data_IF_166149615207
#
_entry.id   IF_166149615207
#
_cell.length_a   1.000
_cell.length_b   1.000
_cell.length_c   1.000
_cell.angle_alpha   90.00
_cell.angle_beta   90.00
_cell.angle_gamma   90.00
#
_symmetry.space_group_name_H-M   'P 1'
#
loop_
_entity.id
_entity.type
_entity.pdbx_description
1 polymer ?
#
# COMPACT_ATOMS: atom_id res chain seq x y z
N UNK A 1 2.34 -9.32 -17.57
CA UNK A 1 0.76 -9.37 -16.49
C UNK A 1 1.36 -8.67 -15.29
N UNK A 2 0.27 -7.73 -14.87
CA UNK A 2 0.64 -8.10 -13.57
C UNK A 2 -0.14 -8.57 -12.15
N UNK A 3 0.72 -8.95 -10.92
CA UNK A 3 0.19 -9.72 -10.57
C UNK A 3 -0.71 -8.92 -8.93
N UNK A 4 -1.71 -9.49 -8.83
CA UNK A 4 -2.46 -9.40 -7.25
C UNK A 4 -2.28 -9.95 -6.15
N UNK A 5 -1.53 -8.94 -5.28
CA UNK A 5 -1.49 -8.97 -4.14
C UNK A 5 -2.53 -9.26 -2.95
N UNK A 6 -3.14 -9.96 -2.72
CA UNK A 6 -4.50 -9.74 -1.44
C UNK A 6 -3.94 -9.51 -0.44
N UNK A 7 -4.32 -8.50 0.38
CA UNK A 7 -4.44 -8.42 1.87
C UNK A 7 -5.83 -8.25 2.39
N UNK A 8 -5.77 -8.74 3.85
CA UNK A 8 -7.06 -9.22 4.32
C UNK A 8 -7.69 -7.75 4.90
N UNK A 9 -8.56 -7.64 6.01
CA UNK A 9 -8.96 -6.58 6.78
C UNK A 9 -8.16 -5.73 7.59
N UNK A 10 -8.15 -4.88 8.17
CA UNK A 10 -7.61 -4.11 9.08
C UNK A 10 -6.16 -3.98 9.18
N UNK A 11 -5.49 -3.94 7.98
CA UNK A 11 -3.49 -3.40 7.30
C UNK A 11 -3.16 -2.47 7.53
N UNK A 12 -2.40 -2.63 9.20
CA UNK A 12 -2.28 -1.64 9.87
C UNK A 12 -1.10 -0.49 9.46
N UNK A 13 -0.23 0.58 9.44
CA UNK A 13 0.97 0.80 8.96
C UNK A 13 2.06 0.06 9.39
N UNK A 14 2.18 -0.81 10.38
CA UNK A 14 3.23 -0.68 10.89
C UNK A 14 2.71 -2.67 10.21
N UNK A 15 1.85 -3.07 9.46
CA UNK A 15 2.17 -4.36 8.69
C UNK A 15 2.72 -4.11 7.62
N UNK A 16 2.31 -3.04 7.29
CA UNK A 16 2.90 -2.27 5.55
C UNK A 16 4.68 -2.07 5.94
N UNK A 17 4.70 -1.33 7.02
CA UNK A 17 6.26 -1.38 7.56
C UNK A 17 6.68 -1.42 8.84
N UNK A 18 6.68 -2.40 9.64
CA UNK A 18 7.19 -2.63 10.93
C UNK A 18 8.41 -1.22 11.69
N UNK A 19 7.15 -0.86 12.43
CA UNK A 19 8.02 0.56 13.23
C UNK A 19 9.39 0.14 13.25
N UNK A 20 10.19 -0.65 13.37
CA UNK A 20 11.19 -0.73 13.92
C UNK A 20 12.17 -0.45 12.73
N UNK A 21 11.89 -0.33 11.37
CA UNK A 21 12.55 -0.15 10.19
C UNK A 21 11.82 1.51 9.92
N UNK A 22 10.83 2.16 10.47
CA UNK A 22 10.65 3.57 10.38
C UNK A 22 11.63 4.68 10.84
N UNK A 23 12.85 4.18 11.35
CA UNK A 23 14.45 4.97 11.15
C UNK A 23 14.66 5.19 10.08
N UNK A 24 14.37 5.14 9.09
CA UNK A 24 15.22 5.63 7.72
C UNK A 24 14.04 5.88 6.84
N UNK A 25 14.31 7.20 6.04
CA UNK A 25 13.62 7.54 4.45
C UNK A 25 13.79 7.25 3.84
N UNK A 26 15.13 5.93 3.32
CA UNK A 26 15.73 5.57 2.37
C UNK A 26 14.85 4.75 1.76
N UNK A 27 13.94 5.03 0.46
CA UNK A 27 12.75 4.37 -0.33
C UNK A 27 13.20 2.77 -0.52
N UNK A 28 15.11 2.44 -0.89
CA UNK A 28 15.25 1.74 -0.96
C UNK A 28 14.86 0.42 0.03
N UNK A 29 15.41 1.15 1.11
CA UNK A 29 15.49 0.24 2.46
C UNK A 29 13.90 -0.19 3.00
N UNK A 30 13.52 1.06 2.95
CA UNK A 30 11.83 0.70 2.83
C UNK A 30 11.33 -0.24 1.83
N UNK A 31 11.35 -0.70 0.83
CA UNK A 31 10.85 -1.66 -0.36
C UNK A 31 11.41 -2.68 0.26
N UNK A 32 12.60 -2.65 1.00
CA UNK A 32 13.30 -4.11 1.19
C UNK A 32 12.35 -4.96 2.33
N UNK A 33 11.77 -3.79 3.22
CA UNK A 33 10.98 -4.36 4.41
C UNK A 33 9.51 -4.00 4.65
N UNK A 34 9.03 -4.03 3.14
CA UNK A 34 7.58 -3.55 2.71
C UNK A 34 6.56 -5.07 2.64
N UNK A 35 5.90 -5.00 3.96
CA UNK A 35 4.61 -6.04 3.89
C UNK A 35 6.07 -7.42 4.97
N UNK A 36 6.61 -7.45 4.91
CA UNK A 36 7.60 -8.49 5.05
C UNK A 36 7.57 -9.44 6.50
N UNK A 37 6.47 -9.02 7.43
CA UNK A 37 5.87 -9.65 8.47
C UNK A 37 4.94 -10.53 8.17
N UNK A 38 3.91 -10.32 7.07
CA UNK A 38 2.90 -10.83 6.18
C UNK A 38 2.69 -11.37 5.32
N UNK A 39 4.07 -10.99 4.36
CA UNK A 39 4.15 -11.25 2.80
C UNK A 39 6.37 -11.39 2.42
N UNK A 40 6.30 -12.25 3.15
CA UNK A 40 8.25 -11.96 3.20
C UNK A 40 8.66 -11.81 1.78
N UNK A 41 7.83 -12.62 0.76
CA UNK A 41 8.33 -12.53 -0.50
C UNK A 41 7.87 -11.50 -1.20
N UNK A 42 7.13 -10.75 -0.36
CA UNK A 42 6.59 -9.47 -1.47
C UNK A 42 7.58 -8.54 -1.84
N UNK A 43 8.23 -8.31 -1.26
CA UNK A 43 9.64 -7.40 -1.17
C UNK A 43 10.48 -8.15 -2.82
N UNK A 44 10.57 -9.46 -2.95
CA UNK A 44 11.35 -10.07 -3.97
C UNK A 44 10.42 -10.13 -4.83
N UNK A 45 8.88 -10.17 -5.39
CA UNK A 45 8.19 -10.84 -6.14
C UNK A 45 7.72 -9.54 -6.72
N UNK A 46 7.51 -8.76 -6.03
CA UNK A 46 6.80 -7.32 -6.19
C UNK A 46 7.38 -6.52 -7.59
N UNK A 47 6.37 -6.39 -8.49
CA UNK A 47 7.15 -5.58 -9.88
C UNK A 47 6.01 -4.70 -10.41
N UNK A 48 6.60 -3.63 -11.05
CA UNK A 48 6.11 -2.68 -11.41
C UNK A 48 5.11 -2.87 -12.05
N UNK A 49 4.03 -2.34 -11.61
CA UNK A 49 2.79 -2.93 -12.32
C UNK A 49 2.00 -3.76 -11.83
N UNK A 50 2.33 -4.09 -10.69
CA UNK A 50 1.64 -5.05 -9.29
C UNK A 50 0.43 -4.31 -8.83
N UNK A 51 -0.81 -4.88 -8.40
CA UNK A 51 -1.96 -4.02 -8.04
C UNK A 51 -1.48 -4.82 -6.30
N UNK A 52 -2.37 -4.25 -5.21
CA UNK A 52 -2.78 -4.41 -4.26
C UNK A 52 -4.07 -4.57 -4.27
N UNK A 53 -4.64 -5.41 -3.13
CA UNK A 53 -5.96 -5.65 -2.67
C UNK A 53 -6.35 -5.99 -1.47
N UNK A 54 -7.02 -4.96 -1.01
CA UNK A 54 -7.44 -4.87 0.68
C UNK A 54 -8.91 -4.67 1.32
N UNK A 55 -8.96 -5.40 2.29
CA UNK A 55 -10.21 -5.53 2.90
C UNK A 55 -10.86 -3.62 3.42
N UNK A 56 -11.18 -3.94 4.42
CA UNK A 56 -11.96 -2.60 5.19
C UNK A 56 -10.46 -1.87 5.92
N UNK A 57 -10.50 -0.90 6.11
CA UNK A 57 -9.67 0.07 7.24
C UNK A 57 -8.40 -0.39 6.18
N UNK A 58 -7.82 0.06 5.74
CA UNK A 58 -6.61 0.11 4.90
C UNK A 58 -5.57 1.11 5.63
N UNK A 59 -4.40 1.01 6.00
CA UNK A 59 -3.56 1.93 6.56
C UNK A 59 -3.93 2.74 7.65
N UNK A 60 -4.61 2.47 8.33
CA UNK A 60 -4.89 1.98 9.74
C UNK A 60 -3.83 2.45 10.54
N UNK A 61 -3.41 3.18 11.68
CA UNK A 61 -2.34 3.54 12.66
C UNK A 61 -1.74 4.80 12.55
N UNK A 62 -0.69 5.07 13.36
CA UNK A 62 0.30 6.35 13.43
C UNK A 62 1.32 6.63 12.48
N UNK A 63 1.73 5.59 11.64
CA UNK A 63 2.59 5.60 10.91
C UNK A 63 2.96 6.30 9.50
N UNK A 64 2.77 7.54 9.55
CA UNK A 64 1.59 8.47 8.28
C UNK A 64 2.90 8.25 6.83
N UNK A 65 3.42 8.92 6.70
CA UNK A 65 4.18 8.89 5.78
C UNK A 65 5.43 7.74 5.00
N UNK A 66 5.75 6.77 5.83
CA UNK A 66 6.74 5.38 4.99
C UNK A 66 5.78 4.48 4.71
N UNK A 67 4.46 3.80 5.26
CA UNK A 67 3.55 3.46 4.62
C UNK A 67 3.47 3.18 3.40
N UNK A 68 2.97 4.23 2.88
CA UNK A 68 2.93 4.68 1.62
C UNK A 68 4.52 5.00 0.41
N UNK A 69 4.93 5.56 1.21
CA UNK A 69 6.10 5.52 0.52
C UNK A 69 6.93 4.19 0.39
N UNK A 70 7.06 3.02 1.00
CA UNK A 70 7.16 1.93 0.62
C UNK A 70 6.72 1.34 -0.36
N UNK A 71 5.28 0.98 0.13
CA UNK A 71 4.64 0.49 -1.39
C UNK A 71 5.20 1.03 -3.04
N UNK A 72 5.29 2.38 -2.44
CA UNK A 72 5.72 2.99 -4.03
C UNK A 72 7.04 2.49 -4.57
N UNK A 73 7.77 2.64 -3.50
CA UNK A 73 9.48 2.17 -3.54
C UNK A 73 9.69 0.53 -4.07
N UNK A 74 8.14 -0.09 -4.04
CA UNK A 74 8.22 -1.35 -4.25
C UNK A 74 8.08 -1.66 -5.61
N UNK A 75 6.76 -0.08 -6.30
CA UNK A 75 6.97 -0.21 -7.55
C UNK A 75 5.00 -0.82 -7.71
N UNK A 76 4.45 -0.77 -6.50
CA UNK A 76 3.00 -0.72 -6.61
C UNK A 76 2.89 0.62 -6.90
N UNK A 77 1.57 0.29 -8.40
CA UNK A 77 1.08 1.61 -8.85
C UNK A 77 -0.38 1.36 -8.59
N UNK A 78 -1.21 1.01 -7.83
CA UNK A 78 -2.53 0.76 -7.40
C UNK A 78 -3.02 0.39 -6.15
N UNK A 79 -3.05 0.99 -5.56
CA UNK A 79 -3.70 -0.13 -4.17
C UNK A 79 -5.43 -0.09 -4.15
N UNK A 80 -5.77 -0.93 -3.93
CA UNK A 80 -8.16 -0.76 -4.21
C UNK A 80 -7.75 -1.76 -2.90
N UNK A 81 -8.59 -0.85 -1.83
CA UNK A 81 -9.33 -1.60 -0.75
C UNK A 81 -10.64 -0.86 -0.39
N UNK A 82 -11.37 -1.91 0.22
CA UNK A 82 -12.78 -1.80 0.64
C UNK A 82 -13.28 -0.51 1.38
N UNK A 83 -12.39 -0.02 2.45
CA UNK A 83 -12.44 1.51 2.71
C UNK A 83 -10.69 1.60 3.38
N UNK A 84 -10.45 2.80 3.43
CA UNK A 84 -9.54 3.00 4.06
C UNK A 84 -9.30 3.90 5.33
N UNK A 85 -8.39 3.70 6.46
CA UNK A 85 -8.19 4.83 7.32
C UNK A 85 -8.54 6.12 6.88
N UNK A 86 -8.82 7.10 7.36
CA UNK A 86 -8.94 8.66 7.23
C UNK A 86 -7.57 9.35 7.50
N UNK A 87 -6.71 8.81 8.08
CA UNK A 87 -5.33 9.01 8.29
C UNK A 87 -4.44 8.93 7.49
N UNK A 88 -4.57 7.86 6.71
CA UNK A 88 -3.80 6.88 5.12
C UNK A 88 -4.30 7.93 3.87
N UNK A 89 -5.60 8.34 3.81
CA UNK A 89 -6.03 9.47 2.96
C UNK A 89 -5.60 10.77 3.19
N UNK A 90 -5.28 11.57 4.24
CA UNK A 90 -5.08 12.42 4.57
C UNK A 90 -3.52 12.99 4.45
N UNK A 91 -2.65 11.68 4.64
CA UNK A 91 -1.23 11.94 4.85
C UNK A 91 -0.84 12.11 3.02
N UNK A 92 -1.93 11.82 1.96
CA UNK A 92 -1.78 11.93 0.70
C UNK A 92 -2.41 13.04 0.23
N UNK A 93 -2.92 13.89 0.93
CA UNK A 93 -3.61 15.15 0.68
C UNK A 93 -2.95 16.06 0.18
N UNK A 94 -1.45 16.00 0.44
CA UNK A 94 -0.39 16.96 -0.52
C UNK A 94 1.03 16.01 -0.87
N UNK A 95 0.85 16.78 -2.11
CA UNK A 95 1.67 16.52 -3.62
C UNK A 95 1.25 16.36 -4.74
N UNK A 96 0.15 17.53 -5.05
CA UNK A 96 0.11 17.16 -6.52
C UNK A 96 1.06 17.64 -7.43
N UNK A 97 1.97 18.42 -7.18
CA UNK A 97 2.80 19.12 -7.54
C UNK A 97 4.32 18.82 -8.20
N UNK A 98 4.80 18.28 -7.74
CA UNK A 98 6.22 17.33 -8.29
C UNK A 98 5.94 16.26 -9.59
N UNK A 99 5.91 16.73 -10.55
CA UNK A 99 5.63 16.48 -11.93
C UNK A 99 7.30 15.20 -12.31
N UNK A 100 7.40 14.89 -11.43
CA UNK A 100 8.91 14.00 -11.70
C UNK A 100 8.84 12.34 -10.95
N UNK A 101 7.28 12.22 -10.64
CA UNK A 101 7.00 10.91 -10.38
C UNK A 101 6.23 10.12 -11.72
N UNK A 102 6.86 9.26 -12.24
CA UNK A 102 6.03 9.27 -13.61
C UNK A 102 5.58 8.08 -12.37
N UNK A 103 4.02 7.58 -13.38
CA UNK A 103 3.01 6.60 -12.64
C UNK A 103 2.27 7.11 -11.35
N UNK A 104 0.88 7.26 -11.56
CA UNK A 104 -0.21 7.90 -10.76
C UNK A 104 -0.44 6.35 -9.90
N UNK A 105 0.05 6.85 -8.63
CA UNK A 105 -0.27 5.95 -7.74
C UNK A 105 -1.84 6.07 -7.24
N UNK A 106 -2.56 5.13 -8.14
CA UNK A 106 -3.98 5.27 -7.66
C UNK A 106 -4.77 4.28 -6.50
N UNK A 107 -5.40 5.47 -5.50
CA UNK A 107 -6.04 4.93 -4.40
C UNK A 107 -7.39 4.42 -4.90
N UNK A 108 -8.16 3.14 -5.36
CA UNK A 108 -9.53 2.89 -5.71
C UNK A 108 -10.39 2.46 -4.44
N UNK A 109 -10.70 3.53 -3.71
CA UNK A 109 -11.88 2.96 -2.92
C UNK A 109 -13.01 2.23 -3.50
N UNK A 110 -13.00 0.86 -3.48
CA UNK A 110 -14.17 -0.41 -3.90
C UNK A 110 -15.66 0.36 -3.01
N UNK A 111 -16.27 0.98 -3.38
CA UNK A 111 -17.64 1.50 -2.86
C UNK A 111 -18.50 0.19 -3.29
N UNK A 112 -18.97 -0.45 -2.12
CA UNK A 112 -19.68 -1.72 -2.23
C UNK A 112 -20.86 -1.35 -3.17
N UNK A 113 -21.06 -1.61 -3.62
CA UNK A 113 -22.44 -2.45 -4.95
C UNK A 113 -21.47 -2.75 -5.91
N UNK A 114 -21.01 -3.73 -6.56
CA UNK A 114 -21.15 -4.80 -7.21
C UNK A 114 -20.16 -5.81 -7.77
N UNK A 115 -20.53 -6.83 -7.54
CA UNK A 115 -19.42 -8.34 -8.17
C UNK A 115 -17.90 -8.97 -7.58
N UNK A 116 -18.59 -9.04 -5.78
CA UNK A 116 -17.71 -9.95 -5.12
C UNK A 116 -17.79 -10.70 -4.32
N UNK A 117 -19.29 -11.22 -4.28
CA UNK A 117 -19.39 -12.54 -3.96
C UNK A 117 -19.09 -13.75 -4.30
N UNK A 118 -17.97 -13.91 -4.75
CA UNK A 118 -17.33 -14.84 -5.53
C UNK A 118 -15.62 -14.87 -5.56
N UNK A 119 -15.22 -14.72 -4.24
CA UNK A 119 -14.43 -14.87 -3.51
C UNK A 119 -13.80 -16.59 -2.76
N UNK A 120 -14.39 -17.27 -3.29
CA UNK A 120 -14.50 -18.35 -2.47
C UNK A 120 -13.74 -19.44 -2.19
#
# INVERSE_FOLDING_TARGET
MGRIWMLGDNVNTDVIIPGRYNVTTDRTQLARYCLCEVLPEFAQQVRVGDVVIAGHNFGCGSSREHAPAALQACGVQVIIARSFARIYISARKGRCDDARIPQAFTIVVGATNCLCDRWR
#
